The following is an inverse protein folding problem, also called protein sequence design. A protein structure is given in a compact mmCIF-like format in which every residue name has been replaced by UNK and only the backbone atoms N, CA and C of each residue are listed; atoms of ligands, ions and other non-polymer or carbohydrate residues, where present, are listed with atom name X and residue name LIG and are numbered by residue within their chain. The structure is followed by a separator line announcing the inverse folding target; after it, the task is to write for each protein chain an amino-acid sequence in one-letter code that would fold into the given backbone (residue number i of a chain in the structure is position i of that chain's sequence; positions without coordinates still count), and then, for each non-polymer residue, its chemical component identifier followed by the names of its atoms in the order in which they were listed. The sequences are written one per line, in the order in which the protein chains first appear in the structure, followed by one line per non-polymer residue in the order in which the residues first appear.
data_IF_813402884019
#
_entry.id   IF_813402884019
#
_cell.length_a   1.000
_cell.length_b   1.000
_cell.length_c   1.000
_cell.angle_alpha   90.00
_cell.angle_beta   90.00
_cell.angle_gamma   90.00
#
_symmetry.space_group_name_H-M   'P 1'
#
loop_
_entity.id
_entity.type
_entity.pdbx_description
1 polymer ?
2 non-polymer ?
3 non-polymer ?
4 non-polymer ?
5 non-polymer ?
6 water ?
#
# COMPACT_ATOMS: atom_id res chain seq x y z
N UNK A 1 13.18 -2.07 -23.62
CA UNK A 1 14.09 -2.90 -22.78
C UNK A 1 13.77 -2.67 -21.30
N UNK A 2 14.06 -3.67 -20.47
CA UNK A 2 13.84 -3.61 -19.04
C UNK A 2 14.94 -2.75 -18.40
N UNK A 3 14.56 -2.01 -17.34
CA UNK A 3 15.50 -1.18 -16.64
C UNK A 3 16.45 -2.05 -15.82
N UNK A 4 17.74 -1.70 -15.83
CA UNK A 4 18.74 -2.41 -15.04
C UNK A 4 18.46 -2.27 -13.55
N UNK A 5 19.05 -3.15 -12.75
CA UNK A 5 19.02 -3.03 -11.31
C UNK A 5 19.66 -1.70 -10.87
N UNK A 6 20.78 -1.30 -11.48
CA UNK A 6 21.47 -0.05 -11.13
C UNK A 6 20.52 1.16 -11.27
N UNK A 7 19.75 1.21 -12.36
CA UNK A 7 18.82 2.30 -12.62
C UNK A 7 17.58 2.20 -11.71
N UNK A 8 16.92 1.03 -11.71
CA UNK A 8 15.69 0.80 -10.93
C UNK A 8 15.90 1.03 -9.43
N UNK A 9 17.10 0.75 -8.91
CA UNK A 9 17.38 0.92 -7.49
C UNK A 9 17.46 2.40 -7.09
N UNK A 10 17.52 3.30 -8.06
CA UNK A 10 17.62 4.71 -7.72
C UNK A 10 16.26 5.24 -7.28
N UNK A 11 15.16 4.55 -7.59
CA UNK A 11 13.87 4.98 -7.05
C UNK A 11 13.85 4.82 -5.53
N UNK A 12 13.13 5.70 -4.79
CA UNK A 12 12.86 5.45 -3.38
C UNK A 12 12.17 4.08 -3.24
N UNK A 13 12.45 3.42 -2.12
CA UNK A 13 12.04 2.04 -1.94
C UNK A 13 10.57 1.85 -2.33
N UNK A 14 9.69 2.69 -1.80
CA UNK A 14 8.26 2.48 -1.96
C UNK A 14 7.80 2.72 -3.40
N UNK A 15 8.63 3.30 -4.27
CA UNK A 15 8.28 3.49 -5.67
C UNK A 15 8.99 2.50 -6.61
N UNK A 16 9.81 1.59 -6.08
CA UNK A 16 10.45 0.56 -6.89
C UNK A 16 9.47 -0.42 -7.54
N UNK A 17 9.85 -0.95 -8.72
CA UNK A 17 9.14 -1.99 -9.44
C UNK A 17 10.08 -3.18 -9.61
N UNK A 18 9.74 -4.30 -8.97
CA UNK A 18 10.50 -5.53 -9.18
C UNK A 18 10.14 -6.16 -10.52
N UNK A 19 11.17 -6.70 -11.19
CA UNK A 19 11.09 -7.41 -12.47
C UNK A 19 12.14 -8.52 -12.45
N UNK A 20 12.25 -9.27 -13.56
CA UNK A 20 13.36 -10.21 -13.66
C UNK A 20 14.73 -9.54 -13.55
N UNK A 21 14.87 -8.32 -14.06
CA UNK A 21 16.13 -7.59 -14.01
C UNK A 21 16.41 -7.01 -12.62
N UNK A 22 15.38 -6.90 -11.75
CA UNK A 22 15.53 -6.30 -10.44
C UNK A 22 14.49 -6.93 -9.52
N UNK A 23 14.92 -7.98 -8.84
CA UNK A 23 13.96 -8.91 -8.29
C UNK A 23 13.50 -8.44 -6.90
N UNK A 24 12.58 -9.20 -6.30
CA UNK A 24 11.94 -8.78 -5.06
C UNK A 24 12.98 -8.65 -3.94
N UNK A 25 13.94 -9.59 -3.90
CA UNK A 25 14.96 -9.51 -2.86
C UNK A 25 15.81 -8.26 -3.06
N UNK A 26 16.16 -7.96 -4.32
CA UNK A 26 17.06 -6.85 -4.59
C UNK A 26 16.36 -5.54 -4.28
N UNK A 27 15.08 -5.45 -4.63
CA UNK A 27 14.31 -4.24 -4.42
C UNK A 27 13.89 -4.09 -2.96
N UNK A 28 13.44 -5.19 -2.33
CA UNK A 28 12.66 -5.04 -1.11
C UNK A 28 13.24 -5.85 0.04
N UNK A 29 14.35 -6.54 -0.18
CA UNK A 29 14.98 -7.31 0.87
C UNK A 29 14.46 -8.75 0.90
N UNK A 30 15.22 -9.61 1.59
CA UNK A 30 14.83 -10.98 1.88
C UNK A 30 13.46 -11.01 2.57
N UNK A 31 12.58 -11.94 2.16
CA UNK A 31 11.41 -12.29 2.95
C UNK A 31 11.87 -12.81 4.33
N UNK A 32 11.09 -12.50 5.36
CA UNK A 32 11.48 -12.92 6.69
C UNK A 32 10.38 -12.62 7.69
N UNK A 33 10.61 -12.98 8.98
CA UNK A 33 9.59 -12.84 10.01
C UNK A 33 9.53 -11.51 10.76
N UNK A 34 10.60 -10.71 10.63
CA UNK A 34 10.74 -9.50 11.44
C UNK A 34 9.78 -8.43 10.93
N UNK A 35 9.51 -7.47 11.83
CA UNK A 35 8.52 -6.43 11.61
C UNK A 35 8.89 -5.55 10.42
N UNK A 36 10.20 -5.50 10.13
CA UNK A 36 10.74 -4.66 9.07
C UNK A 36 10.76 -5.37 7.73
N UNK A 37 10.54 -6.69 7.69
CA UNK A 37 10.66 -7.45 6.46
C UNK A 37 9.29 -7.73 5.87
N UNK A 38 9.26 -7.87 4.54
CA UNK A 38 8.09 -8.41 3.88
C UNK A 38 8.08 -9.94 4.04
N UNK A 39 6.88 -10.52 3.96
CA UNK A 39 6.75 -11.96 4.10
C UNK A 39 6.12 -12.59 2.86
N UNK A 40 5.95 -11.83 1.77
CA UNK A 40 5.14 -12.26 0.64
C UNK A 40 5.98 -12.63 -0.55
N UNK A 41 5.70 -13.82 -1.09
CA UNK A 41 6.25 -14.28 -2.35
C UNK A 41 6.81 -15.71 -2.26
N UNK A 42 6.38 -16.55 -3.20
CA UNK A 42 7.06 -17.83 -3.43
C UNK A 42 8.30 -17.58 -4.28
N UNK A 43 9.05 -18.61 -4.63
CA UNK A 43 10.36 -18.40 -5.24
C UNK A 43 10.18 -17.77 -6.62
N UNK A 44 9.17 -18.23 -7.35
CA UNK A 44 8.90 -17.72 -8.68
C UNK A 44 8.59 -16.22 -8.63
N UNK A 45 7.67 -15.81 -7.75
CA UNK A 45 7.32 -14.39 -7.66
C UNK A 45 8.54 -13.57 -7.24
N UNK A 46 9.31 -14.08 -6.29
CA UNK A 46 10.49 -13.36 -5.83
C UNK A 46 11.45 -13.09 -6.99
N UNK A 47 11.65 -14.09 -7.86
CA UNK A 47 12.61 -14.01 -8.95
C UNK A 47 12.08 -13.12 -10.08
N UNK A 48 10.75 -13.06 -10.26
CA UNK A 48 10.22 -12.35 -11.43
C UNK A 48 9.55 -10.99 -11.15
N UNK A 49 9.14 -10.74 -9.91
CA UNK A 49 8.44 -9.52 -9.56
C UNK A 49 7.24 -9.32 -10.49
N UNK A 50 7.16 -8.18 -11.18
CA UNK A 50 6.00 -7.82 -11.97
C UNK A 50 5.97 -8.62 -13.26
N UNK A 51 7.04 -9.37 -13.57
CA UNK A 51 7.04 -10.28 -14.71
C UNK A 51 6.38 -11.62 -14.39
N UNK A 52 6.09 -11.91 -13.10
CA UNK A 52 5.43 -13.14 -12.70
C UNK A 52 4.15 -13.31 -13.50
N UNK A 53 3.82 -14.56 -13.86
CA UNK A 53 2.71 -14.86 -14.74
C UNK A 53 1.38 -14.44 -14.10
N UNK A 54 1.27 -14.55 -12.76
CA UNK A 54 0.00 -14.19 -12.13
C UNK A 54 0.08 -12.82 -11.44
N UNK A 55 1.05 -11.99 -11.82
CA UNK A 55 1.19 -10.68 -11.16
C UNK A 55 -0.11 -9.87 -11.20
N UNK A 56 -0.81 -9.71 -12.35
CA UNK A 56 -2.04 -8.93 -12.34
C UNK A 56 -3.09 -9.37 -11.32
N UNK A 57 -3.17 -10.68 -11.05
CA UNK A 57 -4.17 -11.17 -10.11
C UNK A 57 -3.76 -10.90 -8.65
N UNK A 58 -2.48 -10.60 -8.42
CA UNK A 58 -2.05 -10.11 -7.12
C UNK A 58 -2.23 -8.59 -7.03
N UNK A 59 -1.79 -7.87 -8.06
CA UNK A 59 -1.79 -6.42 -8.10
C UNK A 59 -3.21 -5.85 -8.01
N UNK A 60 -4.24 -6.65 -8.30
CA UNK A 60 -5.59 -6.10 -8.20
C UNK A 60 -5.96 -5.82 -6.75
N UNK A 61 -5.14 -6.26 -5.79
CA UNK A 61 -5.42 -6.01 -4.38
C UNK A 61 -4.59 -4.85 -3.82
N UNK A 62 -3.59 -4.39 -4.59
CA UNK A 62 -2.71 -3.30 -4.15
C UNK A 62 -3.47 -1.99 -4.25
N UNK A 63 -3.35 -1.11 -3.24
CA UNK A 63 -4.11 0.14 -3.22
C UNK A 63 -3.53 1.23 -4.13
N UNK A 64 -4.43 1.99 -4.76
CA UNK A 64 -4.07 3.27 -5.35
C UNK A 64 -3.46 4.17 -4.27
N UNK A 65 -2.76 5.23 -4.68
CA UNK A 65 -2.26 6.18 -3.69
C UNK A 65 -3.41 6.77 -2.87
N UNK A 66 -4.54 7.07 -3.50
CA UNK A 66 -5.67 7.67 -2.82
C UNK A 66 -6.21 6.70 -1.76
N UNK A 67 -6.38 5.41 -2.15
CA UNK A 67 -6.88 4.40 -1.27
C UNK A 67 -5.86 4.05 -0.17
N UNK A 68 -4.58 4.13 -0.49
CA UNK A 68 -3.57 3.82 0.50
C UNK A 68 -3.67 4.81 1.67
N UNK A 69 -3.77 6.10 1.34
CA UNK A 69 -3.89 7.12 2.38
C UNK A 69 -5.34 7.21 2.90
N UNK A 70 -6.32 6.71 2.13
CA UNK A 70 -7.73 6.80 2.50
C UNK A 70 -8.20 5.65 3.41
N UNK A 71 -7.69 4.44 3.17
CA UNK A 71 -8.14 3.24 3.87
C UNK A 71 -7.25 2.94 5.07
N UNK A 72 -5.97 3.30 5.04
CA UNK A 72 -5.06 2.79 6.05
C UNK A 72 -5.10 3.58 7.35
N UNK A 73 -4.55 3.00 8.40
CA UNK A 73 -4.15 3.72 9.59
C UNK A 73 -2.68 4.11 9.46
N UNK A 74 -2.48 5.44 9.41
CA UNK A 74 -1.18 6.02 9.16
C UNK A 74 -0.65 6.57 10.47
N UNK A 75 0.62 6.32 10.73
CA UNK A 75 1.28 6.88 11.89
C UNK A 75 2.71 7.28 11.53
N UNK A 76 3.39 7.86 12.50
CA UNK A 76 4.77 8.25 12.35
C UNK A 76 5.54 7.76 13.57
N UNK A 77 6.71 7.17 13.34
CA UNK A 77 7.52 6.67 14.42
C UNK A 77 8.95 7.13 14.21
N UNK A 78 9.50 7.77 15.25
CA UNK A 78 10.85 8.29 15.22
C UNK A 78 11.73 7.44 16.11
N UNK A 79 12.88 7.00 15.60
CA UNK A 79 13.72 6.07 16.32
C UNK A 79 15.17 6.42 15.99
N UNK A 80 16.15 5.84 16.70
CA UNK A 80 17.54 6.11 16.37
C UNK A 80 17.91 5.77 14.93
N UNK A 81 17.11 4.93 14.25
CA UNK A 81 17.38 4.59 12.85
C UNK A 81 16.81 5.65 11.88
N UNK A 82 15.79 6.40 12.30
CA UNK A 82 15.17 7.39 11.42
C UNK A 82 13.69 7.58 11.73
N UNK A 83 12.99 8.21 10.78
CA UNK A 83 11.58 8.51 10.88
C UNK A 83 10.84 7.64 9.86
N UNK A 84 9.75 6.98 10.30
CA UNK A 84 8.99 6.02 9.52
C UNK A 84 7.54 6.45 9.45
N UNK A 85 6.95 6.39 8.28
CA UNK A 85 5.49 6.44 8.12
C UNK A 85 4.99 5.00 8.18
N UNK A 86 4.17 4.71 9.18
CA UNK A 86 3.64 3.36 9.39
C UNK A 86 2.25 3.27 8.77
N UNK A 87 1.89 2.07 8.27
CA UNK A 87 0.56 1.85 7.72
C UNK A 87 0.06 0.46 8.09
N UNK A 88 -1.25 0.36 8.31
CA UNK A 88 -1.92 -0.91 8.54
C UNK A 88 -3.31 -0.78 7.94
N UNK A 89 -3.91 -1.93 7.57
CA UNK A 89 -5.27 -1.94 7.08
C UNK A 89 -5.69 -3.35 6.67
N UNK A 90 -6.84 -3.44 6.01
CA UNK A 90 -7.35 -4.70 5.53
C UNK A 90 -8.21 -4.44 4.31
N UNK A 91 -8.07 -5.28 3.30
CA UNK A 91 -8.76 -5.16 2.02
C UNK A 91 -9.66 -6.40 1.86
N UNK A 92 -10.96 -6.15 1.66
CA UNK A 92 -11.90 -7.23 1.54
C UNK A 92 -11.89 -7.81 0.13
N UNK A 93 -11.78 -9.15 0.01
CA UNK A 93 -12.04 -9.84 -1.24
C UNK A 93 -13.52 -9.79 -1.58
N UNK A 94 -13.82 -9.76 -2.87
CA UNK A 94 -15.20 -9.77 -3.31
C UNK A 94 -15.65 -11.22 -3.54
N UNK A 95 -16.46 -11.77 -2.64
CA UNK A 95 -16.81 -13.19 -2.74
C UNK A 95 -17.86 -13.41 -3.83
N UNK A 96 -18.33 -12.35 -4.50
CA UNK A 96 -19.18 -12.52 -5.68
C UNK A 96 -18.34 -12.49 -6.97
N UNK A 97 -17.03 -12.27 -6.86
CA UNK A 97 -16.13 -12.39 -8.01
C UNK A 97 -16.04 -13.86 -8.39
N UNK A 98 -16.31 -14.19 -9.69
CA UNK A 98 -16.21 -15.56 -10.17
C UNK A 98 -14.86 -16.20 -9.83
N UNK A 99 -13.80 -15.42 -9.67
CA UNK A 99 -12.48 -15.99 -9.45
C UNK A 99 -12.09 -15.96 -7.98
N UNK A 100 -13.06 -15.71 -7.11
CA UNK A 100 -12.78 -15.68 -5.67
C UNK A 100 -11.91 -16.84 -5.20
N UNK A 101 -12.32 -18.08 -5.50
CA UNK A 101 -11.62 -19.28 -5.04
C UNK A 101 -10.18 -19.34 -5.52
N UNK A 102 -9.95 -18.99 -6.78
CA UNK A 102 -8.58 -18.90 -7.30
C UNK A 102 -7.78 -17.79 -6.61
N UNK A 103 -8.45 -16.71 -6.24
CA UNK A 103 -7.74 -15.61 -5.58
C UNK A 103 -7.22 -16.09 -4.23
N UNK A 104 -8.04 -16.85 -3.50
CA UNK A 104 -7.61 -17.33 -2.19
C UNK A 104 -6.43 -18.26 -2.36
N UNK A 105 -6.54 -19.17 -3.33
CA UNK A 105 -5.46 -20.11 -3.59
C UNK A 105 -4.18 -19.36 -3.94
N UNK A 106 -4.31 -18.36 -4.82
CA UNK A 106 -3.12 -17.61 -5.23
C UNK A 106 -2.48 -16.92 -4.04
N UNK A 107 -3.28 -16.25 -3.20
CA UNK A 107 -2.70 -15.55 -2.08
C UNK A 107 -2.07 -16.51 -1.07
N UNK A 108 -2.69 -17.66 -0.79
CA UNK A 108 -2.14 -18.65 0.11
C UNK A 108 -0.81 -19.20 -0.38
N UNK A 109 -0.62 -19.23 -1.70
CA UNK A 109 0.62 -19.70 -2.28
C UNK A 109 1.83 -18.82 -1.95
N UNK A 110 1.61 -17.54 -1.64
CA UNK A 110 2.67 -16.56 -1.47
C UNK A 110 2.87 -16.08 -0.04
N UNK A 111 1.85 -16.22 0.83
CA UNK A 111 1.96 -15.70 2.19
C UNK A 111 2.87 -16.62 3.00
N UNK A 112 4.00 -16.08 3.49
CA UNK A 112 4.94 -16.77 4.37
C UNK A 112 5.58 -18.00 3.75
N UNK A 113 5.50 -18.13 2.44
CA UNK A 113 6.07 -19.24 1.72
C UNK A 113 7.60 -19.31 1.94
N UNK A 114 8.26 -18.21 2.33
CA UNK A 114 9.71 -18.20 2.53
C UNK A 114 10.11 -19.21 3.62
N UNK A 115 9.19 -19.54 4.50
CA UNK A 115 9.48 -20.46 5.58
C UNK A 115 9.83 -21.85 5.06
N UNK A 116 9.44 -22.20 3.83
CA UNK A 116 9.70 -23.52 3.28
C UNK A 116 10.98 -23.53 2.43
N UNK A 117 11.70 -22.40 2.33
CA UNK A 117 12.71 -22.30 1.29
C UNK A 117 13.93 -23.08 1.72
N UNK A 118 14.61 -23.78 0.77
CA UNK A 118 15.85 -24.50 1.06
C UNK A 118 16.73 -23.73 2.05
N UNK B 3 -15.51 11.49 -14.28
CA UNK B 3 -15.86 10.31 -13.44
C UNK B 3 -16.68 10.79 -12.23
N UNK B 4 -17.99 10.52 -12.26
CA UNK B 4 -18.89 10.91 -11.19
C UNK B 4 -18.65 10.05 -9.94
N UNK B 5 -19.34 10.37 -8.83
CA UNK B 5 -19.39 9.47 -7.68
C UNK B 5 -19.95 8.10 -8.09
N UNK B 6 -21.03 8.09 -8.88
CA UNK B 6 -21.66 6.85 -9.33
C UNK B 6 -20.65 5.98 -10.11
N UNK B 7 -19.86 6.60 -11.00
CA UNK B 7 -18.87 5.90 -11.80
C UNK B 7 -17.68 5.44 -10.97
N UNK B 8 -17.04 6.35 -10.23
CA UNK B 8 -15.82 6.07 -9.47
C UNK B 8 -16.08 5.04 -8.37
N UNK B 9 -17.32 4.98 -7.85
CA UNK B 9 -17.67 4.05 -6.78
C UNK B 9 -17.71 2.61 -7.25
N UNK B 10 -17.74 2.40 -8.58
CA UNK B 10 -17.83 1.06 -9.13
C UNK B 10 -16.51 0.31 -8.92
N UNK B 11 -15.40 1.04 -8.80
CA UNK B 11 -14.13 0.41 -8.55
C UNK B 11 -14.12 -0.29 -7.20
N UNK B 12 -13.40 -1.41 -7.08
CA UNK B 12 -13.10 -1.98 -5.76
C UNK B 12 -12.49 -0.90 -4.87
N UNK B 13 -12.75 -1.03 -3.59
CA UNK B 13 -12.38 0.01 -2.63
C UNK B 13 -10.92 0.38 -2.82
N UNK B 14 -10.04 -0.62 -2.85
CA UNK B 14 -8.61 -0.35 -2.86
C UNK B 14 -8.12 0.31 -4.17
N UNK B 15 -8.95 0.34 -5.21
CA UNK B 15 -8.59 1.00 -6.45
C UNK B 15 -9.30 2.34 -6.67
N UNK B 16 -10.11 2.79 -5.71
CA UNK B 16 -10.79 4.08 -5.82
C UNK B 16 -9.79 5.24 -5.80
N UNK B 17 -10.20 6.32 -6.50
CA UNK B 17 -9.49 7.60 -6.50
C UNK B 17 -10.46 8.65 -5.96
N UNK B 18 -10.11 9.23 -4.80
CA UNK B 18 -10.93 10.33 -4.30
C UNK B 18 -10.60 11.63 -5.06
N UNK B 19 -11.65 12.42 -5.30
CA UNK B 19 -11.58 13.74 -5.96
C UNK B 19 -12.62 14.63 -5.29
N UNK B 20 -12.77 15.88 -5.77
CA UNK B 20 -13.83 16.72 -5.27
C UNK B 20 -15.21 16.11 -5.56
N UNK B 21 -15.36 15.38 -6.67
CA UNK B 21 -16.64 14.81 -7.05
C UNK B 21 -16.95 13.51 -6.28
N UNK B 22 -15.93 12.92 -5.65
CA UNK B 22 -16.05 11.66 -4.95
C UNK B 22 -15.00 11.64 -3.84
N UNK B 23 -15.39 12.13 -2.68
CA UNK B 23 -14.40 12.60 -1.71
C UNK B 23 -13.95 11.43 -0.85
N UNK B 24 -13.06 11.71 0.11
CA UNK B 24 -12.44 10.65 0.87
C UNK B 24 -13.49 9.93 1.71
N UNK B 25 -14.43 10.68 2.29
CA UNK B 25 -15.51 10.06 3.06
C UNK B 25 -16.32 9.13 2.16
N UNK B 26 -16.69 9.61 0.98
CA UNK B 26 -17.57 8.84 0.11
C UNK B 26 -16.84 7.59 -0.38
N UNK B 27 -15.55 7.72 -0.70
CA UNK B 27 -14.78 6.58 -1.21
C UNK B 27 -14.37 5.63 -0.09
N UNK B 28 -13.95 6.14 1.08
CA UNK B 28 -13.19 5.33 2.02
C UNK B 28 -13.77 5.37 3.43
N UNK B 29 -14.94 6.02 3.58
CA UNK B 29 -15.56 6.14 4.88
C UNK B 29 -15.05 7.33 5.71
N UNK B 30 -15.84 7.71 6.72
CA UNK B 30 -15.44 8.67 7.74
C UNK B 30 -14.12 8.28 8.38
N UNK B 31 -13.21 9.23 8.59
CA UNK B 31 -12.06 8.99 9.43
C UNK B 31 -12.51 8.66 10.85
N UNK B 32 -11.69 7.91 11.56
CA UNK B 32 -12.07 7.50 12.90
C UNK B 32 -10.95 6.70 13.55
N UNK B 33 -11.13 6.26 14.82
CA UNK B 33 -10.10 5.56 15.58
C UNK B 33 -10.06 4.03 15.49
N UNK B 34 -11.08 3.44 14.86
CA UNK B 34 -11.24 1.98 14.91
C UNK B 34 -10.22 1.29 14.01
N UNK B 35 -10.04 -0.01 14.26
CA UNK B 35 -8.86 -0.75 13.88
C UNK B 35 -8.72 -0.86 12.37
N UNK B 36 -9.82 -0.77 11.63
CA UNK B 36 -9.65 -0.75 10.18
C UNK B 36 -10.41 0.42 9.56
N UNK B 37 -10.61 1.51 10.35
CA UNK B 37 -11.00 2.79 9.78
C UNK B 37 -9.74 3.60 9.43
N UNK B 38 -9.83 4.37 8.36
CA UNK B 38 -8.77 5.33 8.03
C UNK B 38 -8.72 6.50 9.03
N UNK B 39 -7.53 7.00 9.34
CA UNK B 39 -7.39 8.11 10.27
C UNK B 39 -6.75 9.32 9.61
N UNK B 40 -6.58 9.34 8.27
CA UNK B 40 -5.69 10.30 7.62
C UNK B 40 -6.53 11.29 6.82
N UNK B 41 -6.27 12.58 7.06
CA UNK B 41 -6.90 13.63 6.27
C UNK B 41 -7.45 14.73 7.18
N UNK B 42 -7.01 15.99 6.95
CA UNK B 42 -7.71 17.15 7.50
C UNK B 42 -8.92 17.44 6.62
N UNK B 43 -9.65 18.50 6.91
CA UNK B 43 -10.94 18.72 6.23
C UNK B 43 -10.71 19.03 4.76
N UNK B 44 -9.62 19.74 4.45
CA UNK B 44 -9.36 20.11 3.07
C UNK B 44 -9.07 18.86 2.23
N UNK B 45 -8.17 18.02 2.74
CA UNK B 45 -7.82 16.78 2.03
C UNK B 45 -9.05 15.89 1.88
N UNK B 46 -9.85 15.76 2.94
CA UNK B 46 -11.02 14.90 2.89
C UNK B 46 -11.94 15.34 1.76
N UNK B 47 -12.14 16.66 1.62
CA UNK B 47 -13.12 17.15 0.66
C UNK B 47 -12.57 17.15 -0.75
N UNK B 48 -11.26 17.17 -0.93
CA UNK B 48 -10.71 17.28 -2.30
C UNK B 48 -10.04 16.01 -2.82
N UNK B 49 -9.60 15.12 -1.93
CA UNK B 49 -8.96 13.90 -2.36
C UNK B 49 -7.73 14.23 -3.19
N UNK B 50 -7.63 13.67 -4.41
CA UNK B 50 -6.42 13.81 -5.19
C UNK B 50 -6.41 15.17 -5.87
N UNK B 51 -7.50 15.95 -5.73
CA UNK B 51 -7.52 17.35 -6.15
C UNK B 51 -6.86 18.27 -5.12
N UNK B 52 -6.54 17.79 -3.91
CA UNK B 52 -5.76 18.57 -2.96
C UNK B 52 -4.48 19.07 -3.59
N UNK B 53 -4.15 20.35 -3.38
CA UNK B 53 -3.09 20.98 -4.14
C UNK B 53 -1.73 20.45 -3.69
N UNK B 54 -1.60 19.97 -2.44
CA UNK B 54 -0.35 19.36 -2.03
C UNK B 54 -0.38 17.82 -2.13
N UNK B 55 -1.32 17.29 -2.90
CA UNK B 55 -1.43 15.85 -3.04
C UNK B 55 -0.11 15.22 -3.50
N UNK B 56 0.63 15.78 -4.49
CA UNK B 56 1.91 15.18 -4.88
C UNK B 56 2.91 14.93 -3.76
N UNK B 57 2.93 15.81 -2.76
CA UNK B 57 3.91 15.63 -1.66
C UNK B 57 3.44 14.56 -0.67
N UNK B 58 2.14 14.19 -0.74
CA UNK B 58 1.66 13.06 0.03
C UNK B 58 1.90 11.76 -0.77
N UNK B 59 1.45 11.76 -2.03
CA UNK B 59 1.51 10.61 -2.91
C UNK B 59 2.94 10.10 -3.12
N UNK B 60 3.97 10.90 -2.90
CA UNK B 60 5.33 10.42 -3.06
C UNK B 60 5.66 9.32 -2.05
N UNK B 61 4.81 9.17 -1.02
CA UNK B 61 5.06 8.12 -0.02
C UNK B 61 4.19 6.88 -0.26
N UNK B 62 3.24 6.95 -1.20
CA UNK B 62 2.36 5.82 -1.50
C UNK B 62 3.14 4.76 -2.29
N UNK B 63 2.97 3.46 -1.95
CA UNK B 63 3.74 2.40 -2.61
C UNK B 63 3.17 2.01 -3.95
N UNK B 64 4.07 1.67 -4.88
CA UNK B 64 3.68 0.92 -6.07
C UNK B 64 3.04 -0.39 -5.65
N UNK B 65 2.31 -1.02 -6.56
CA UNK B 65 1.83 -2.38 -6.31
C UNK B 65 2.97 -3.33 -5.96
N UNK B 66 4.11 -3.22 -6.66
CA UNK B 66 5.22 -4.14 -6.42
C UNK B 66 5.75 -3.94 -5.00
N UNK B 67 5.92 -2.68 -4.59
CA UNK B 67 6.44 -2.33 -3.28
C UNK B 67 5.44 -2.64 -2.18
N UNK B 68 4.16 -2.48 -2.47
CA UNK B 68 3.15 -2.83 -1.48
C UNK B 68 3.25 -4.32 -1.10
N UNK B 69 3.35 -5.18 -2.11
CA UNK B 69 3.48 -6.62 -1.88
C UNK B 69 4.91 -7.01 -1.50
N UNK B 70 5.89 -6.15 -1.76
CA UNK B 70 7.29 -6.48 -1.47
C UNK B 70 7.73 -6.07 -0.08
N UNK B 71 7.22 -4.92 0.40
CA UNK B 71 7.61 -4.37 1.68
C UNK B 71 6.72 -4.84 2.82
N UNK B 72 5.43 -5.00 2.57
CA UNK B 72 4.47 -5.17 3.66
C UNK B 72 4.47 -6.59 4.25
N UNK B 73 3.92 -6.70 5.48
CA UNK B 73 3.51 -7.96 6.06
C UNK B 73 2.05 -8.24 5.70
N UNK B 74 1.84 -9.34 4.93
CA UNK B 74 0.56 -9.64 4.33
C UNK B 74 -0.02 -10.84 5.07
N UNK B 75 -1.33 -10.78 5.35
CA UNK B 75 -2.02 -11.88 5.99
C UNK B 75 -3.40 -12.01 5.37
N UNK B 76 -4.09 -13.08 5.74
CA UNK B 76 -5.45 -13.33 5.31
C UNK B 76 -6.25 -13.71 6.55
N UNK B 77 -7.45 -13.15 6.65
CA UNK B 77 -8.34 -13.46 7.74
C UNK B 77 -9.73 -13.71 7.18
N UNK B 78 -10.32 -14.82 7.62
CA UNK B 78 -11.69 -15.14 7.22
C UNK B 78 -12.63 -14.91 8.41
N UNK B 79 -13.74 -14.21 8.21
CA UNK B 79 -14.58 -13.79 9.32
C UNK B 79 -16.00 -13.76 8.82
N UNK B 80 -16.99 -13.50 9.70
CA UNK B 80 -18.37 -13.39 9.26
C UNK B 80 -18.61 -12.35 8.18
N UNK B 81 -17.71 -11.33 8.10
CA UNK B 81 -17.88 -10.32 7.06
C UNK B 81 -17.30 -10.74 5.72
N UNK B 82 -16.36 -11.69 5.70
CA UNK B 82 -15.81 -12.19 4.44
C UNK B 82 -14.35 -12.56 4.61
N UNK B 83 -13.63 -12.52 3.48
CA UNK B 83 -12.20 -12.81 3.50
C UNK B 83 -11.43 -11.50 3.27
N UNK B 84 -10.44 -11.19 4.12
CA UNK B 84 -9.71 -9.94 4.13
C UNK B 84 -8.22 -10.19 3.97
N UNK B 85 -7.59 -9.35 3.14
CA UNK B 85 -6.14 -9.30 3.06
C UNK B 85 -5.67 -8.20 4.00
N UNK B 86 -4.87 -8.59 5.00
CA UNK B 86 -4.34 -7.64 5.95
C UNK B 86 -2.95 -7.21 5.52
N UNK B 87 -2.57 -5.97 5.87
CA UNK B 87 -1.25 -5.45 5.56
C UNK B 87 -0.77 -4.56 6.69
N UNK B 88 0.53 -4.62 6.97
CA UNK B 88 1.20 -3.66 7.83
C UNK B 88 2.56 -3.38 7.22
N UNK B 89 3.09 -2.20 7.47
CA UNK B 89 4.47 -1.93 7.12
C UNK B 89 4.86 -0.50 7.48
N UNK B 90 6.03 -0.10 7.01
CA UNK B 90 6.58 1.20 7.33
C UNK B 90 7.45 1.66 6.18
N UNK B 91 7.36 2.95 5.85
CA UNK B 91 8.15 3.57 4.79
C UNK B 91 9.06 4.61 5.42
N UNK B 92 10.37 4.46 5.19
CA UNK B 92 11.34 5.31 5.84
C UNK B 92 11.44 6.65 5.09
N UNK B 93 11.29 7.77 5.82
CA UNK B 93 11.52 9.09 5.26
C UNK B 93 13.04 9.28 5.12
N UNK B 94 13.43 10.11 4.15
CA UNK B 94 14.84 10.41 3.93
C UNK B 94 15.21 11.69 4.68
N UNK B 95 15.87 11.55 5.83
CA UNK B 95 16.14 12.71 6.66
C UNK B 95 17.29 13.53 6.10
N UNK B 96 17.92 13.08 5.02
CA UNK B 96 18.92 13.89 4.33
C UNK B 96 18.30 14.74 3.21
N UNK B 97 17.02 14.56 2.93
CA UNK B 97 16.35 15.39 1.95
C UNK B 97 16.13 16.75 2.61
N UNK B 98 16.51 17.87 1.95
CA UNK B 98 16.27 19.19 2.53
C UNK B 98 14.78 19.43 2.79
N UNK B 99 13.89 18.72 2.08
CA UNK B 99 12.47 18.93 2.29
C UNK B 99 11.93 18.06 3.43
N UNK B 100 12.84 17.36 4.15
CA UNK B 100 12.42 16.41 5.16
C UNK B 100 11.46 17.05 6.17
N UNK B 101 11.83 18.19 6.75
CA UNK B 101 11.04 18.78 7.81
C UNK B 101 9.65 19.16 7.32
N UNK B 102 9.55 19.65 6.08
CA UNK B 102 8.27 19.99 5.51
C UNK B 102 7.42 18.73 5.29
N UNK B 103 8.09 17.61 4.99
CA UNK B 103 7.40 16.36 4.74
C UNK B 103 6.77 15.88 6.04
N UNK B 104 7.52 15.91 7.13
CA UNK B 104 7.01 15.55 8.44
C UNK B 104 5.83 16.46 8.80
N UNK B 105 5.96 17.76 8.56
CA UNK B 105 4.90 18.69 8.92
C UNK B 105 3.66 18.36 8.11
N UNK B 106 3.83 18.05 6.80
CA UNK B 106 2.69 17.80 5.96
C UNK B 106 2.00 16.50 6.42
N UNK B 107 2.78 15.49 6.76
CA UNK B 107 2.16 14.23 7.17
C UNK B 107 1.42 14.40 8.52
N UNK B 108 2.03 15.12 9.48
CA UNK B 108 1.42 15.28 10.78
C UNK B 108 0.15 16.13 10.72
N UNK B 109 0.02 16.94 9.69
CA UNK B 109 -1.12 17.81 9.50
C UNK B 109 -2.39 17.01 9.26
N UNK B 110 -2.21 15.80 8.71
CA UNK B 110 -3.33 14.96 8.35
C UNK B 110 -3.56 13.77 9.29
N UNK B 111 -2.56 13.35 10.06
CA UNK B 111 -2.70 12.16 10.88
C UNK B 111 -3.59 12.48 12.09
N UNK B 112 -4.74 11.80 12.18
CA UNK B 112 -5.66 11.89 13.32
C UNK B 112 -6.31 13.26 13.46
N UNK B 113 -6.24 14.06 12.42
CA UNK B 113 -6.74 15.42 12.46
C UNK B 113 -8.26 15.40 12.64
N UNK B 114 -8.93 14.28 12.30
CA UNK B 114 -10.40 14.16 12.38
C UNK B 114 -10.89 14.44 13.82
N UNK B 115 -10.03 14.20 14.79
CA UNK B 115 -10.37 14.38 16.18
C UNK B 115 -10.76 15.82 16.52
N UNK B 116 -10.33 16.79 15.71
CA UNK B 116 -10.52 18.18 16.04
C UNK B 116 -11.74 18.73 15.33
N UNK B 117 -12.51 17.92 14.61
CA UNK B 117 -13.72 18.39 13.97
C UNK B 117 -14.79 17.31 13.96
N UNK B 118 -16.08 17.69 13.81
CA UNK B 118 -17.15 16.70 13.77
C UNK B 118 -16.96 15.78 12.55
X LIG C 1 -0.64 0.85 -7.28
X LIG C 1 -1.72 -0.05 -7.44
X LIG C 1 -0.77 2.09 -8.12
X LIG C 1 -0.70 3.24 -7.29
X LIG C 1 0.45 4.04 -7.51
X LIG C 1 0.69 4.93 -6.33
X LIG C 1 2.06 5.22 -6.17
X LIG D 1 5.46 -1.55 10.87
X LIG D 1 4.41 -0.96 11.61
X LIG D 1 6.75 -1.63 11.63
X LIG D 1 7.04 -0.39 12.28
X LIG D 1 8.34 -0.36 12.86
X LIG D 1 9.12 0.83 12.36
X LIG D 1 10.49 0.55 12.15
X LIG E 1 18.74 -2.45 -1.01
X LIG E 1 17.57 -1.94 -1.64
X LIG E 1 19.62 -1.34 -0.63
X LIG E 1 19.06 -0.12 -1.08
X LIG F 1 -5.49 -25.87 -1.59
X LIG F 1 -6.57 -25.03 -1.19
X LIG F 1 -5.83 -26.62 -2.85
X LIG F 1 -5.91 -28.02 -2.57
X LIG F 1 -7.12 -26.17 -3.49
X LIG F 1 -7.21 -26.54 -4.86
X LIG G 1 6.01 -16.53 -13.97
X LIG H 1 -11.13 -19.07 -11.67
X LIG I 1 1.97 11.83 -8.47
X LIG I 1 2.66 12.99 -8.03
X LIG I 1 0.50 12.02 -8.43
X LIG I 1 0.16 13.25 -7.83
X LIG J 1 12.26 23.37 7.00
X LIG J 1 11.10 24.06 6.60
X LIG J 1 13.48 23.82 6.29
X LIG J 1 14.18 24.79 7.04
X LIG K 1 -19.13 -0.14 -0.41
X LIG K 1 -17.72 -0.16 -0.53
X LIG K 1 -19.77 1.05 -1.02
X LIG K 1 -19.19 2.22 -0.52
X LIG L 1 -1.23 15.89 14.33
X LIG L 1 -0.88 14.61 13.85
X LIG L 1 -2.71 16.08 14.43
X LIG L 1 -3.35 16.42 13.21
X LIG M 1 -12.57 -1.78 8.07
#
# INVERSE_FOLDING_TARGET
TKKSAAEASKKPRQKRTATKAYNVTQAFGRRGPEQTQGNFGDQELIRQGTDYKHWPQIAQFAPSASAFFGMSRIGMEVTPSGTWLTYTGAIKLDDKDPNFKDQVILLNKHIDAYKTFP
TKKSAAEASKKPRQKRTATKAYNVTQAFGRRGPEQTQGNFGDQELIRQGTDYKHWPQIAQFAPSASAFFGMSRIGMEVTPSGTWLTYTGAIKLDDKDPNFKDQVILLNKHIDAYKTFP
PEG C1 O1 C2 O2 C3 C4 O4
PEG C1 O1 C2 O2 C3 C4 O4
EDO C1 O1 C2 O2
GOL C1 O1 C2 O2 C3 O3
NA NA
NA NA
EDO C1 O1 C2 O2
EDO C1 O1 C2 O2
EDO C1 O1 C2 O2
EDO C1 O1 C2 O2
NA NA
#
